data_IF_895072334724
#
_entry.id   IF_895072334724
#
_cell.length_a   1.000
_cell.length_b   1.000
_cell.length_c   1.000
_cell.angle_alpha   90.00
_cell.angle_beta   90.00
_cell.angle_gamma   90.00
#
_symmetry.space_group_name_H-M   'P 1'
#
loop_
_entity.id
_entity.type
_entity.pdbx_description
1 polymer ?
#
# COMPACT_ATOMS: atom_id res chain seq x y z
N UNK A 1 1.17 -15.85 0.86
CA UNK A 1 2.23 -16.49 -0.20
C UNK A 1 1.76 -17.63 -0.35
N UNK A 2 1.68 -18.51 -1.24
CA UNK A 2 1.18 -19.91 -2.08
C UNK A 2 2.37 -20.61 -1.51
N UNK A 3 2.47 -21.79 -1.40
CA UNK A 3 3.36 -22.53 -0.70
C UNK A 3 4.25 -22.59 -2.55
N UNK A 4 3.37 -22.73 -3.54
CA UNK A 4 4.32 -23.10 -4.82
C UNK A 4 4.87 -22.11 -5.49
N UNK A 5 4.78 -20.66 -4.78
CA UNK A 5 6.29 -19.71 -5.50
C UNK A 5 7.25 -19.97 -4.20
N UNK A 6 7.33 -19.95 -3.53
CA UNK A 6 8.52 -20.50 -2.78
C UNK A 6 9.85 -20.71 -3.48
N UNK A 7 9.80 -22.21 -4.00
CA UNK A 7 10.57 -22.50 -5.50
C UNK A 7 11.18 -21.06 -6.21
N UNK A 8 10.42 -20.55 -6.89
CA UNK A 8 10.49 -19.99 -7.57
C UNK A 8 11.01 -18.46 -6.78
N UNK A 9 10.63 -17.59 -5.48
CA UNK A 9 11.85 -16.59 -5.13
C UNK A 9 13.00 -17.20 -3.97
N UNK A 10 13.15 -18.41 -4.16
CA UNK A 10 14.15 -19.19 -3.70
C UNK A 10 15.59 -18.84 -5.34
N UNK A 11 15.07 -19.30 -6.13
CA UNK A 11 15.68 -19.02 -7.53
C UNK A 11 15.96 -17.87 -7.67
N UNK A 12 15.21 -16.68 -7.40
CA UNK A 12 15.46 -15.26 -7.68
C UNK A 12 16.12 -14.64 -6.58
N UNK A 13 16.25 -15.15 -6.06
CA UNK A 13 16.72 -14.52 -4.66
C UNK A 13 16.56 -13.70 -3.55
N UNK A 14 15.27 -13.88 -3.83
CA UNK A 14 14.45 -13.29 -2.27
C UNK A 14 14.19 -14.18 -1.11
N UNK A 15 14.24 -15.29 -1.07
CA UNK A 15 14.27 -16.08 -0.18
C UNK A 15 15.45 -16.79 0.39
N UNK A 16 15.89 -16.94 1.10
CA UNK A 16 17.27 -18.02 1.52
C UNK A 16 16.26 -19.75 1.47
N UNK A 17 17.44 -20.82 1.41
CA UNK A 17 16.83 -21.98 1.35
C UNK A 17 16.20 -22.27 2.17
N UNK A 18 16.16 -21.94 3.75
CA UNK A 18 15.16 -22.40 4.88
C UNK A 18 13.80 -21.18 4.96
N UNK A 19 13.52 -20.46 3.40
CA UNK A 19 12.28 -19.96 3.61
C UNK A 19 12.38 -18.50 4.07
N UNK A 20 13.78 -18.43 4.83
CA UNK A 20 13.64 -17.02 5.44
C UNK A 20 13.57 -15.83 4.32
N UNK A 21 13.80 -14.59 4.86
CA UNK A 21 13.87 -13.25 3.10
C UNK A 21 15.16 -13.31 3.55
N UNK A 22 15.87 -13.40 2.41
CA UNK A 22 16.85 -12.80 1.55
C UNK A 22 17.28 -11.51 1.90
N UNK A 23 17.60 -11.03 3.02
CA UNK A 23 18.17 -9.42 3.26
C UNK A 23 19.40 -8.91 2.72
N UNK A 24 19.93 -9.63 2.22
CA UNK A 24 21.35 -9.36 1.66
C UNK A 24 21.66 -9.29 -0.11
N UNK A 25 20.13 -9.80 -0.71
CA UNK A 25 20.01 -9.40 -2.58
C UNK A 25 18.57 -8.72 -2.25
N UNK A 26 17.66 -8.40 -1.24
CA UNK A 26 16.90 -7.01 -1.10
C UNK A 26 16.77 -6.68 0.26
N UNK A 27 16.38 -5.34 0.04
CA UNK A 27 16.27 -4.96 0.85
C UNK A 27 14.86 -4.69 1.79
N UNK A 28 14.58 -5.69 2.19
CA UNK A 28 13.04 -6.03 2.93
C UNK A 28 12.80 -5.22 4.38
N UNK A 29 11.60 -4.57 4.23
CA UNK A 29 11.72 -3.64 5.70
C UNK A 29 11.42 -4.52 6.64
N UNK A 30 11.95 -3.89 8.12
CA UNK A 30 11.42 -4.53 9.19
C UNK A 30 10.27 -4.28 9.48
N UNK A 31 9.58 -4.79 10.21
CA UNK A 31 8.13 -4.84 10.53
C UNK A 31 7.90 -3.12 10.98
N UNK A 32 8.56 -2.52 11.83
CA UNK A 32 8.48 -1.13 12.14
C UNK A 32 8.72 0.00 10.74
N UNK A 33 9.60 -0.31 9.59
CA UNK A 33 9.91 0.26 8.60
C UNK A 33 8.49 0.05 7.96
N UNK A 34 7.83 -1.08 7.91
CA UNK A 34 6.83 -1.52 7.29
C UNK A 34 4.94 -0.60 8.32
N UNK A 35 5.62 -0.47 8.97
CA UNK A 35 4.14 0.21 9.61
C UNK A 35 4.07 1.94 9.69
N UNK A 36 5.63 2.15 9.18
CA UNK A 36 5.63 3.62 9.21
C UNK A 36 5.14 4.73 8.49
N UNK A 37 4.79 3.93 7.16
CA UNK A 37 4.05 5.01 6.49
C UNK A 37 2.79 5.29 6.94
N UNK A 38 1.89 4.44 7.80
CA UNK A 38 0.36 4.51 7.96
C UNK A 38 0.78 5.49 9.49
N UNK A 39 1.55 5.05 10.62
CA UNK A 39 2.04 6.05 11.59
C UNK A 39 2.24 7.72 10.79
N UNK A 40 2.90 7.90 9.68
CA UNK A 40 2.94 8.98 9.30
C UNK A 40 1.65 9.72 9.19
N UNK A 41 0.99 8.97 8.42
CA UNK A 41 -0.30 9.39 7.86
C UNK A 41 -1.43 10.16 8.51
N UNK A 42 -1.24 9.15 10.22
CA UNK A 42 -1.96 9.06 11.32
C UNK A 42 -1.79 10.46 11.98
N UNK A 43 -0.50 10.71 11.67
CA UNK A 43 0.35 11.82 13.07
C UNK A 43 1.04 12.61 12.50
N UNK A 44 1.58 12.44 11.62
CA UNK A 44 2.88 13.60 10.71
C UNK A 44 1.93 15.30 10.36
N UNK A 45 2.47 15.86 11.16
CA UNK A 45 1.63 17.44 10.86
C UNK A 45 1.64 18.02 9.91
N UNK A 46 2.88 17.39 9.43
CA UNK A 46 3.23 18.07 7.81
C UNK A 46 2.12 17.77 6.97
N UNK A 47 1.36 16.41 7.14
CA UNK A 47 0.38 16.18 6.35
C UNK A 47 -1.29 17.14 6.52
N UNK A 48 -1.59 18.03 7.33
CA UNK A 48 -2.57 18.42 7.74
C UNK A 48 -2.96 19.51 6.66
N UNK A 49 -1.82 20.16 5.46
CA UNK A 49 -2.18 21.09 4.54
C UNK A 49 -2.57 20.25 2.88
N UNK A 50 -2.44 18.90 3.47
CA UNK A 50 -2.09 17.91 1.96
C UNK A 50 -3.58 16.73 2.36
N UNK A 51 -4.93 16.91 2.15
CA UNK A 51 -5.60 15.80 2.90
C UNK A 51 -6.06 15.17 1.06
N UNK A 52 -5.83 14.07 1.61
CA UNK A 52 -6.32 13.03 0.05
C UNK A 52 -4.86 12.75 -0.65
N UNK A 53 -3.66 13.09 0.02
CA UNK A 53 -2.42 13.01 -0.79
C UNK A 53 -2.34 10.86 -0.68
N UNK A 54 -1.52 10.58 -1.81
CA UNK A 54 -0.50 9.34 -1.53
C UNK A 54 0.98 9.46 -0.82
N UNK A 55 0.82 8.35 -0.41
CA UNK A 55 2.60 8.69 0.62
C UNK A 55 3.00 7.16 0.24
N UNK A 56 4.37 7.55 -0.33
CA UNK A 56 5.25 6.31 -0.64
C UNK A 56 6.87 6.46 0.91
N UNK A 57 6.96 5.59 1.65
CA UNK A 57 7.82 6.11 2.10
C UNK A 57 7.98 6.87 3.55
N UNK A 58 7.09 7.40 4.31
CA UNK A 58 6.33 8.07 4.72
C UNK A 58 6.58 9.47 4.54
N UNK A 59 6.34 9.80 2.88
CA UNK A 59 6.82 10.94 2.10
C UNK A 59 5.05 10.96 1.32
N UNK A 60 5.21 12.53 1.08
CA UNK A 60 3.84 12.51 -0.60
C UNK A 60 4.29 12.17 -1.89
N UNK A 61 4.07 11.36 -2.51
CA UNK A 61 4.58 10.88 -3.64
C UNK A 61 3.27 10.88 -4.78
N UNK A 62 2.41 12.06 -4.72
CA UNK A 62 1.50 11.97 -5.72
C UNK A 62 1.82 11.35 -7.44
N UNK A 63 2.95 11.71 -7.14
CA UNK A 63 3.73 11.94 -9.20
C UNK A 63 3.45 10.29 -9.23
N UNK A 64 3.78 9.29 -7.83
CA UNK A 64 3.91 7.94 -8.18
C UNK A 64 2.33 7.11 -8.18
N UNK A 65 1.09 8.34 -8.16
CA UNK A 65 -0.17 7.58 -8.31
C UNK A 65 -0.29 7.28 -9.41
N UNK A 66 -1.19 5.67 -9.63
CA UNK A 66 -1.13 4.65 -11.21
C UNK A 66 -2.37 5.47 -11.48
N UNK A 67 -2.02 5.72 -13.14
CA UNK A 67 -2.85 6.52 -13.50
C UNK A 67 -4.65 6.23 -13.80
N UNK A 68 -4.65 4.69 -13.49
CA UNK A 68 -6.09 4.59 -13.04
C UNK A 68 -6.59 4.21 -11.93
N UNK A 69 -5.74 4.76 -10.68
CA UNK A 69 -6.23 5.01 -9.20
C UNK A 69 -6.80 6.64 -9.06
N UNK A 70 -6.29 7.60 -10.12
CA UNK A 70 -6.43 9.26 -9.66
C UNK A 70 -8.11 9.76 -10.45
N UNK A 71 -8.59 8.59 -11.51
CA UNK A 71 -9.77 9.31 -12.10
C UNK A 71 -11.33 9.27 -10.45
N UNK A 72 -11.52 10.64 -10.45
CA UNK A 72 -12.61 11.09 -9.31
C UNK A 72 -14.08 10.69 -10.12
N UNK A 73 -14.31 9.83 -11.19
CA UNK A 73 -15.61 9.61 -11.77
C UNK A 73 -15.29 8.24 -11.62
N UNK A 74 -14.37 7.30 -11.49
CA UNK A 74 -14.73 6.08 -11.04
C UNK A 74 -14.47 6.02 -9.34
N UNK A 75 -13.80 6.17 -9.00
CA UNK A 75 -14.24 7.09 -7.37
C UNK A 75 -15.14 7.05 -7.21
N UNK A 76 -16.12 7.74 -7.73
CA UNK A 76 -17.68 7.60 -7.32
C UNK A 76 -18.39 6.63 -7.83
N UNK A 77 -18.61 6.40 -8.50
CA UNK A 77 -19.09 4.93 -9.20
C UNK A 77 -18.99 4.09 -7.86
N UNK A 78 -17.18 3.60 -7.65
CA UNK A 78 -17.10 2.75 -6.71
C UNK A 78 -17.26 2.85 -5.24
N UNK A 79 -17.86 4.19 -5.07
CA UNK A 79 -18.45 4.42 -3.93
C UNK A 79 -20.47 3.85 -3.78
N UNK A 80 -20.71 4.54 -4.50
CA UNK A 80 -21.99 3.75 -5.05
C UNK A 80 -22.24 2.90 -5.50
N UNK A 81 -21.79 2.12 -5.57
CA UNK A 81 -21.51 0.62 -5.83
C UNK A 81 -21.29 -0.16 -4.62
N UNK A 82 -20.05 0.04 -3.82
CA UNK A 82 -19.99 0.06 -2.68
C UNK A 82 -21.22 -0.11 -1.34
N UNK A 83 -21.81 1.13 -1.78
CA UNK A 83 -23.08 1.79 -0.61
C UNK A 83 -23.90 0.56 -1.05
N UNK A 84 -24.46 0.36 -2.64
CA UNK A 84 -25.26 -0.61 -2.65
C UNK A 84 -25.32 -2.09 -2.56
N UNK A 85 -23.90 -2.33 -2.08
CA UNK A 85 -23.43 -3.88 -1.93
C UNK A 85 -23.73 -4.00 -0.21
N UNK A 86 -23.38 -2.96 -0.05
CA UNK A 86 -23.63 -3.08 1.64
C UNK A 86 -24.96 -2.70 2.45
N UNK A 87 -25.81 -1.82 1.44
CA UNK A 87 -27.25 -1.45 2.11
C UNK A 87 -26.88 -0.14 3.31
N UNK A 88 -26.15 0.54 2.83
CA UNK A 88 -26.14 1.63 3.63
C UNK A 88 -25.51 2.85 2.35
N UNK A 89 -26.21 4.03 3.46
CA UNK A 89 -25.71 5.07 2.62
C UNK A 89 -24.84 6.58 3.29
N UNK A 90 -23.75 6.88 3.41
CA UNK A 90 -23.45 7.76 4.02
C UNK A 90 -23.06 9.45 3.77
N UNK A 91 -23.73 10.11 4.30
CA UNK A 91 -23.31 11.94 4.02
C UNK A 91 -22.16 12.32 4.80
N UNK A 92 -22.12 12.87 4.07
CA UNK A 92 -20.07 13.45 3.87
C UNK A 92 -20.80 15.18 4.22
#
# INVERSE_FOLDING_TARGET
MKEESIPELQAIGILRSDGTPNTDAMPWKTIPQGAATTVAAAFDPKLNDVPGAYLDDCTVANDKIAPHSSDQGNARKLWELTEDIIGEKFSF
#
